data_IF_293198862217
#
_entry.id   IF_293198862217
#
_cell.length_a   1.000
_cell.length_b   1.000
_cell.length_c   1.000
_cell.angle_alpha   90.00
_cell.angle_beta   90.00
_cell.angle_gamma   90.00
#
_symmetry.space_group_name_H-M   'P 1'
#
loop_
_entity.id
_entity.type
_entity.pdbx_description
1 polymer ?
#
# COMPACT_ATOMS: atom_id res chain seq x y z
N UNK A 1 19.03 -23.02 -8.77
CA UNK A 1 17.78 -23.63 -7.98
C UNK A 1 16.50 -22.15 -7.63
N UNK A 2 15.75 -22.35 -8.43
CA UNK A 2 15.19 -20.77 -8.86
C UNK A 2 13.51 -20.86 -7.31
N UNK A 3 14.37 -20.00 -6.42
CA UNK A 3 13.60 -19.95 -4.62
C UNK A 3 12.62 -19.07 -5.15
N UNK A 4 11.41 -20.21 -5.53
CA UNK A 4 9.87 -19.82 -5.94
C UNK A 4 8.85 -19.33 -4.37
N UNK A 5 8.21 -17.94 -4.29
CA UNK A 5 7.51 -17.58 -3.46
C UNK A 5 6.41 -17.98 -2.99
N UNK A 6 5.65 -18.79 -2.19
CA UNK A 6 4.20 -19.15 -1.88
C UNK A 6 3.13 -17.95 -2.37
N UNK A 7 1.80 -18.27 -2.77
CA UNK A 7 1.09 -17.13 -2.77
C UNK A 7 1.03 -16.26 -1.67
N UNK A 8 0.60 -17.38 -0.75
CA UNK A 8 0.68 -16.22 0.46
C UNK A 8 1.89 -15.29 1.26
N UNK A 9 3.07 -15.34 0.60
CA UNK A 9 4.47 -15.13 0.67
C UNK A 9 4.02 -13.97 -0.43
N UNK A 10 4.09 -13.70 -1.57
CA UNK A 10 3.89 -13.26 -2.54
C UNK A 10 2.97 -11.64 -2.89
N UNK A 11 1.68 -12.27 -1.69
CA UNK A 11 0.71 -10.94 -1.77
C UNK A 11 1.35 -10.46 0.00
N UNK A 12 2.24 -11.05 1.06
CA UNK A 12 2.79 -10.57 1.97
C UNK A 12 3.61 -9.34 1.33
N UNK A 13 4.55 -10.01 0.46
CA UNK A 13 5.35 -9.10 -0.14
C UNK A 13 4.63 -7.89 -0.93
N UNK A 14 3.74 -7.91 -1.62
CA UNK A 14 2.80 -6.95 -2.21
C UNK A 14 2.25 -5.90 -1.21
N UNK A 15 2.18 -5.84 -0.08
CA UNK A 15 1.30 -5.70 1.33
C UNK A 15 2.60 -4.80 1.71
N UNK A 16 3.71 -5.63 1.38
CA UNK A 16 4.79 -4.66 2.16
C UNK A 16 5.28 -3.30 1.52
N UNK A 17 4.79 -3.56 -0.34
CA UNK A 17 5.53 -2.13 -1.01
C UNK A 17 4.28 -1.29 -0.85
N UNK A 18 2.78 -1.82 -0.85
CA UNK A 18 2.05 -0.80 -0.55
C UNK A 18 2.12 -0.06 0.96
N UNK A 19 2.74 -0.89 1.88
CA UNK A 19 3.29 0.15 3.62
C UNK A 19 4.47 0.67 3.36
N UNK A 20 5.09 0.91 2.32
CA UNK A 20 6.21 1.15 2.35
C UNK A 20 6.30 2.43 1.52
N UNK A 21 4.97 2.26 0.38
CA UNK A 21 4.34 3.56 0.05
C UNK A 21 3.20 4.49 0.50
N UNK A 22 2.69 3.56 1.59
CA UNK A 22 1.61 4.27 2.31
C UNK A 22 2.41 5.39 3.61
N UNK A 23 3.44 4.61 3.85
CA UNK A 23 4.71 5.26 5.19
C UNK A 23 5.30 6.64 4.61
N UNK A 24 5.54 6.79 3.46
CA UNK A 24 5.89 7.77 2.35
C UNK A 24 5.07 8.94 2.71
N UNK A 25 4.06 8.76 1.86
CA UNK A 25 2.50 9.56 2.13
C UNK A 25 2.70 9.65 3.35
N UNK A 26 2.54 9.45 4.31
CA UNK A 26 2.07 9.61 5.36
C UNK A 26 3.07 10.63 6.17
N UNK A 27 4.55 10.47 5.76
CA UNK A 27 5.87 11.22 6.44
C UNK A 27 5.70 12.54 5.82
N UNK A 28 5.63 12.43 4.29
CA UNK A 28 5.77 13.45 3.64
C UNK A 28 4.86 14.57 3.57
N UNK A 29 3.91 14.11 4.20
CA UNK A 29 2.46 14.74 3.84
C UNK A 29 2.61 16.31 5.19
N UNK A 30 2.53 16.29 6.15
CA UNK A 30 2.86 17.43 6.61
C UNK A 30 4.25 18.46 6.11
N UNK A 31 5.43 17.92 5.38
CA UNK A 31 5.82 19.17 4.53
C UNK A 31 5.42 19.70 3.71
N UNK A 32 4.56 18.96 2.72
CA UNK A 32 4.07 19.97 1.83
C UNK A 32 2.61 20.67 2.21
N UNK A 33 2.05 21.08 3.43
CA UNK A 33 1.21 21.81 3.81
C UNK A 33 1.16 23.09 3.52
N UNK A 34 2.32 23.67 3.38
CA UNK A 34 2.49 25.48 3.09
C UNK A 34 1.65 26.17 2.06
N UNK A 35 1.47 26.86 1.62
CA UNK A 35 0.73 27.88 0.92
C UNK A 35 1.43 28.19 -0.42
N UNK A 36 0.65 28.24 -1.78
CA UNK A 36 1.14 27.79 -3.18
C UNK A 36 0.26 27.42 -3.83
N UNK A 37 0.58 27.77 -4.80
CA UNK A 37 -0.39 26.74 -6.34
C UNK A 37 0.58 25.60 -6.54
N UNK A 38 1.72 25.65 -6.30
CA UNK A 38 2.63 24.26 -6.26
C UNK A 38 2.57 23.58 -5.40
N UNK A 39 1.66 23.48 -4.32
CA UNK A 39 1.48 22.79 -3.47
C UNK A 39 -0.04 22.33 -3.10
N UNK A 40 -1.02 23.09 -4.43
CA UNK A 40 -2.05 22.06 -4.77
C UNK A 40 -2.04 21.30 -5.55
N UNK A 41 -0.92 21.42 -6.51
CA UNK A 41 -0.74 19.86 -7.65
C UNK A 41 -0.37 19.12 -6.27
N UNK A 42 0.96 19.23 -5.67
CA UNK A 42 1.43 18.46 -4.81
C UNK A 42 0.52 17.19 -4.25
N UNK A 43 -0.61 18.39 -3.46
CA UNK A 43 -1.85 17.53 -2.33
C UNK A 43 -2.72 16.70 -3.28
N UNK A 44 -2.55 16.93 -4.72
CA UNK A 44 -3.75 16.16 -5.80
C UNK A 44 -2.90 15.17 -6.13
N UNK A 45 -1.62 14.96 -6.80
CA UNK A 45 -0.94 13.94 -6.48
C UNK A 45 -0.75 13.33 -5.33
N UNK A 46 -0.30 13.47 -3.76
CA UNK A 46 -0.91 12.81 -3.02
C UNK A 46 -1.83 11.86 -2.56
N UNK A 47 -3.43 12.40 -3.20
CA UNK A 47 -4.58 11.87 -3.11
C UNK A 47 -4.62 11.23 -4.00
N UNK A 48 -4.61 11.05 -5.43
CA UNK A 48 -3.92 9.73 -6.24
C UNK A 48 -3.31 8.66 -5.58
N UNK A 49 -2.18 9.15 -5.58
CA UNK A 49 -1.23 8.37 -5.40
C UNK A 49 -2.15 7.63 -3.78
N UNK A 50 -2.86 8.18 -2.67
CA UNK A 50 -3.40 7.65 -1.96
C UNK A 50 -4.14 6.51 -2.81
N UNK A 51 -5.16 7.10 -2.95
CA UNK A 51 -6.51 6.45 -3.94
C UNK A 51 -6.14 5.31 -4.41
N UNK A 52 -4.66 5.05 -5.03
CA UNK A 52 -4.08 3.92 -5.69
C UNK A 52 -3.51 2.95 -4.45
N UNK A 53 -2.93 3.40 -3.72
CA UNK A 53 -2.54 2.54 -2.69
C UNK A 53 -3.59 2.12 -1.97
N UNK A 54 -5.18 2.78 -1.78
CA UNK A 54 -5.68 2.20 -0.98
C UNK A 54 -6.80 0.80 -1.80
N UNK A 55 -7.08 1.18 -3.20
CA UNK A 55 -7.22 0.45 -4.06
C UNK A 55 -6.22 -1.49 -3.86
N UNK A 56 -4.87 -0.88 -4.05
CA UNK A 56 -4.12 -1.86 -3.98
C UNK A 56 -4.35 -2.35 -2.81
N UNK A 57 -4.32 -1.76 -2.08
CA UNK A 57 -4.45 -3.10 -0.39
C UNK A 57 -5.65 -3.36 -0.21
N UNK A 58 -7.16 -3.22 -1.07
CA UNK A 58 -8.45 -3.74 -0.76
C UNK A 58 -8.22 -5.36 -1.36
N UNK A 59 -7.64 -5.03 -2.80
CA UNK A 59 -7.19 -6.15 -3.53
C UNK A 59 -6.22 -6.83 -2.70
N UNK A 60 -5.12 -7.29 -2.03
CA UNK A 60 -4.11 -7.58 -2.07
C UNK A 60 -4.97 -8.07 -0.53
N UNK A 61 -5.61 -7.83 0.55
CA UNK A 61 -6.19 -7.92 1.43
C UNK A 61 -7.45 -9.47 1.00
N UNK A 62 -8.34 -9.03 0.02
CA UNK A 62 -8.86 -10.20 -0.70
C UNK A 62 -8.16 -11.62 -0.96
N UNK A 63 -6.78 -11.31 -1.54
CA UNK A 63 -6.21 -12.26 -1.79
C UNK A 63 -5.61 -13.25 -0.36
N UNK A 64 -5.20 -11.99 0.16
CA UNK A 64 -4.60 -12.67 1.73
C UNK A 64 -5.74 -13.46 2.38
N UNK A 65 -6.89 -13.15 2.63
CA UNK A 65 -8.36 -13.93 3.53
C UNK A 65 -8.45 -15.06 2.77
N UNK A 66 -7.22 -15.70 1.72
CA UNK A 66 -7.42 -17.06 0.80
C UNK A 66 -6.76 -18.03 1.97
N UNK A 67 -5.46 -17.49 2.78
CA UNK A 67 -5.03 -18.34 4.04
C UNK A 67 -5.95 -17.90 5.03
N UNK A 68 -6.19 -19.29 5.62
CA UNK A 68 -7.25 -19.42 7.11
C UNK A 68 -6.33 -18.52 8.10
N UNK A 69 -4.90 -18.70 7.99
CA UNK A 69 -4.74 -17.80 9.02
C UNK A 69 -4.47 -16.93 9.58
N UNK A 70 -4.29 -16.02 8.16
CA UNK A 70 -4.41 -14.23 7.70
C UNK A 70 -6.01 -14.55 8.25
N UNK A 71 -7.48 -14.59 8.05
CA UNK A 71 -8.23 -14.84 8.00
C UNK A 71 -8.55 -14.50 9.63
N UNK A 72 -8.23 -15.80 10.36
CA UNK A 72 -8.23 -15.53 11.48
C UNK A 72 -7.75 -14.02 12.29
N UNK A 73 -6.65 -13.61 12.12
CA UNK A 73 -6.00 -12.47 12.70
C UNK A 73 -6.83 -11.31 12.02
N UNK A 74 -7.04 -11.33 10.47
CA UNK A 74 -7.88 -10.32 9.89
C UNK A 74 -10.12 -10.24 11.00
N UNK A 75 -9.95 -10.75 11.23
CA UNK A 75 -11.16 -10.75 11.75
C UNK A 75 -11.37 -10.22 12.92
N UNK A 76 -10.19 -10.13 13.52
CA UNK A 76 -10.19 -9.20 14.77
C UNK A 76 -9.17 -8.03 14.35
N UNK A 77 -8.62 -7.69 13.37
CA UNK A 77 -8.52 -6.04 13.37
C UNK A 77 -8.89 -5.59 12.15
N UNK A 78 -9.63 -6.11 11.16
CA UNK A 78 -10.79 -5.48 10.24
C UNK A 78 -10.83 -4.12 10.72
N UNK A 79 -11.82 -3.94 12.14
CA UNK A 79 -11.88 -2.39 12.83
C UNK A 79 -10.86 -1.65 12.22
N UNK A 80 -10.38 -1.87 12.39
CA UNK A 80 -8.90 -0.80 11.81
C UNK A 80 -9.42 -0.12 10.64
N UNK A 81 -9.93 -1.29 9.54
CA UNK A 81 -9.56 -0.52 8.38
C UNK A 81 -11.25 -0.74 7.86
N UNK A 82 -12.02 -0.63 8.53
CA UNK A 82 -13.38 -0.60 8.30
C UNK A 82 -14.28 0.48 7.46
N UNK A 83 -13.56 1.75 7.95
CA UNK A 83 -13.47 2.94 6.89
C UNK A 83 -12.49 2.94 5.46
N UNK A 84 -12.20 2.30 5.23
CA UNK A 84 -11.55 1.78 3.81
C UNK A 84 -12.65 1.06 3.34
N UNK A 85 -13.22 -0.25 3.74
CA UNK A 85 -13.92 -1.13 3.21
C UNK A 85 -15.23 -0.13 2.79
N UNK A 86 -16.09 0.48 3.75
CA UNK A 86 -16.91 1.12 3.57
C UNK A 86 -16.56 1.99 2.22
N UNK A 87 -15.69 2.53 2.43
CA UNK A 87 -15.41 3.25 0.93
C UNK A 87 -15.26 2.55 0.08
N UNK A 88 -14.63 1.34 -0.18
CA UNK A 88 -14.17 0.77 -1.24
C UNK A 88 -14.93 0.85 -3.02
N UNK A 89 -16.03 0.68 -3.32
CA UNK A 89 -16.88 1.26 -3.87
C UNK A 89 -16.07 3.11 -4.90
N UNK A 90 -16.55 3.86 -4.07
CA UNK A 90 -15.80 5.02 -4.47
C UNK A 90 -13.89 5.35 -3.97
N UNK A 91 -13.40 4.35 -4.00
CA UNK A 91 -11.95 4.28 -3.83
C UNK A 91 -11.65 3.31 -5.36
N UNK A 92 -12.22 2.34 -5.84
CA UNK A 92 -12.21 1.82 -6.77
C UNK A 92 -12.67 2.67 -8.21
N UNK A 93 -13.59 3.51 -8.27
CA UNK A 93 -14.31 4.07 -9.01
C UNK A 93 -13.10 5.20 -9.59
N UNK A 94 -12.72 6.07 -8.47
CA UNK A 94 -11.72 7.03 -8.23
C UNK A 94 -9.88 6.57 -9.26
N UNK A 95 -9.98 5.28 -8.84
CA UNK A 95 -8.82 4.56 -9.12
C UNK A 95 -8.45 4.26 -11.01
N UNK A 96 -9.77 3.67 -11.40
CA UNK A 96 -10.35 3.24 -12.99
C UNK A 96 -10.36 4.67 -13.40
N UNK A 97 -10.99 6.16 -13.41
CA UNK A 97 -10.71 7.18 -13.81
C UNK A 97 -9.54 7.59 -13.78
N UNK A 98 -8.70 7.40 -12.48
CA UNK A 98 -6.63 7.58 -13.11
C UNK A 98 -5.87 7.04 -13.86
N UNK A 99 -6.85 5.47 -13.48
CA UNK A 99 -5.71 4.99 -15.17
C UNK A 99 -6.71 4.96 -16.30
N UNK A 100 -7.92 5.17 -16.87
CA UNK A 100 -8.02 5.46 -17.73
C UNK A 100 -7.84 6.76 -18.61
N UNK A 101 -7.76 7.69 -17.59
CA UNK A 101 -7.06 9.39 -17.79
C UNK A 101 -5.07 9.27 -18.47
N UNK A 102 -4.35 8.15 -17.71
CA UNK A 102 -3.24 7.76 -18.00
C UNK A 102 -3.20 6.87 -19.53
N UNK A 103 -3.79 6.17 -19.73
CA UNK A 103 -3.70 4.75 -20.83
C UNK A 103 -4.60 5.68 -22.19
N UNK A 104 -5.76 6.59 -21.98
CA UNK A 104 -6.68 6.45 -23.13
C UNK A 104 -6.11 7.37 -23.69
N UNK A 105 -5.13 8.80 -23.61
CA UNK A 105 -4.78 9.81 -24.48
C UNK A 105 -6.35 10.81 -24.62
N UNK A 106 -6.72 10.20 -24.40
CA UNK A 106 -9.07 11.12 -24.31
C UNK A 106 -8.42 12.66 -23.42
N UNK A 107 -8.72 13.50 -24.11
CA UNK A 107 -8.69 14.52 -23.44
C UNK A 107 -9.71 14.95 -22.42
N UNK A 108 -11.08 13.85 -22.42
CA UNK A 108 -12.43 13.97 -21.84
C UNK A 108 -12.04 12.88 -20.77
N UNK A 109 -12.47 13.26 -19.36
CA UNK A 109 -13.47 12.04 -18.27
C UNK A 109 -14.28 11.96 -18.86
N UNK A 110 -14.81 10.71 -19.03
CA UNK A 110 -16.34 10.20 -18.61
C UNK A 110 -16.94 10.65 -17.74
N UNK A 111 -16.14 10.69 -16.16
CA UNK A 111 -16.58 11.14 -15.25
C UNK A 111 -15.92 11.73 -14.43
N UNK A 112 -15.93 12.83 -13.72
CA UNK A 112 -14.81 14.04 -13.41
C UNK A 112 -15.10 13.31 -11.71
N UNK A 113 -13.80 13.46 -11.33
CA UNK A 113 -13.33 13.37 -9.94
C UNK A 113 -14.17 13.44 -9.22
N UNK A 114 -14.63 15.30 -9.37
CA UNK A 114 -15.15 15.55 -8.70
C UNK A 114 -17.03 15.03 -8.32
N UNK A 115 -17.64 14.28 -9.45
CA UNK A 115 -18.71 14.00 -9.28
C UNK A 115 -18.80 12.45 -9.16
N UNK A 116 -17.76 11.44 -9.24
CA UNK A 116 -17.61 10.66 -8.07
C UNK A 116 -17.80 10.86 -6.45
N UNK A 117 -16.95 12.01 -6.04
CA UNK A 117 -17.05 12.79 -4.42
C UNK A 117 -18.08 13.12 -4.45
N UNK A 118 -19.11 13.71 -5.06
CA UNK A 118 -20.20 13.73 -4.61
C UNK A 118 -21.29 13.05 -4.59
N UNK A 119 -21.50 12.36 -5.86
CA UNK A 119 -22.10 10.98 -5.42
C UNK A 119 -21.57 10.43 -4.43
N UNK A 120 -20.62 10.00 -3.65
CA UNK A 120 -20.21 8.95 -2.76
C UNK A 120 -19.88 9.77 -1.66
N UNK A 121 -20.18 11.27 -1.71
CA UNK A 121 -19.81 12.04 -0.32
C UNK A 121 -18.77 11.68 0.03
N UNK A 122 -17.82 11.76 -0.56
CA UNK A 122 -16.64 11.41 -0.36
C UNK A 122 -15.85 12.85 0.72
N UNK A 123 -15.61 12.87 1.76
CA UNK A 123 -14.77 13.34 2.36
C UNK A 123 -13.31 13.97 1.14
N UNK A 124 -13.38 15.08 0.90
CA UNK A 124 -12.24 15.85 -0.02
C UNK A 124 -10.89 16.31 0.93
N UNK A 125 -11.32 16.29 2.10
CA UNK A 125 -10.52 17.19 3.08
C UNK A 125 -8.91 16.21 3.16
N UNK A 126 -7.71 16.73 3.55
CA UNK A 126 -6.56 16.03 2.90
C UNK A 126 -6.06 15.50 4.11
N UNK A 127 -6.98 15.98 5.12
CA UNK A 127 -6.49 15.37 6.36
C UNK A 127 -7.02 13.74 6.64
N UNK A 128 -8.35 13.53 5.64
CA UNK A 128 -9.35 12.41 5.72
C UNK A 128 -8.27 11.26 4.97
N UNK A 129 -7.57 11.67 3.95
CA UNK A 129 -6.69 10.57 3.29
C UNK A 129 -5.60 10.48 3.86
N UNK A 130 -5.31 11.38 4.66
CA UNK A 130 -3.60 10.94 5.50
C UNK A 130 -4.13 9.94 7.09
N UNK A 131 -5.64 10.25 7.20
CA UNK A 131 -6.12 9.01 8.13
C UNK A 131 -6.41 8.07 7.62
N UNK A 132 -6.59 7.59 6.47
CA UNK A 132 -7.15 6.13 6.01
C UNK A 132 -5.56 5.71 5.39
N UNK A 133 -4.66 6.68 5.43
CA UNK A 133 -3.13 5.85 5.05
C UNK A 133 -2.58 5.30 6.06
N UNK A 134 -2.65 6.09 7.57
CA UNK A 134 -2.28 6.12 9.06
C UNK A 134 -2.94 4.35 9.33
N UNK A 135 -3.98 4.15 8.95
CA UNK A 135 -5.03 3.03 8.85
C UNK A 135 -4.36 2.03 8.60
N UNK A 136 -4.29 1.67 7.12
CA UNK A 136 -3.02 0.97 6.72
C UNK A 136 -2.25 0.78 7.08
N UNK A 137 -1.28 1.84 7.42
CA UNK A 137 -0.08 1.49 8.22
C UNK A 137 -0.05 0.90 9.47
N UNK A 138 -1.02 1.56 10.33
CA UNK A 138 -0.81 0.19 11.17
C UNK A 138 -1.61 -1.10 11.57
N UNK A 139 -2.49 -1.27 10.02
CA UNK A 139 -2.83 -2.86 10.22
C UNK A 139 -1.33 -3.63 9.30
N UNK A 140 -1.16 -2.68 8.57
CA UNK A 140 0.57 -3.46 8.00
C UNK A 140 1.32 -3.97 9.03
N UNK A 141 1.39 -3.07 10.11
CA UNK A 141 2.29 -3.81 11.31
C UNK A 141 1.93 -4.88 12.05
N UNK A 142 0.94 -4.54 12.28
CA UNK A 142 0.58 -5.51 13.13
C UNK A 142 0.34 -7.26 12.32
N UNK A 143 -0.14 -7.30 10.55
CA UNK A 143 0.26 -8.43 10.25
C UNK A 143 2.00 -8.68 10.20
N UNK A 144 2.77 -7.81 10.18
CA UNK A 144 4.25 -7.78 9.76
C UNK A 144 4.73 -8.74 11.17
N UNK A 145 4.34 -8.04 12.20
CA UNK A 145 4.55 -9.00 13.78
C UNK A 145 4.44 -10.77 13.74
N UNK A 146 2.61 -10.51 13.24
CA UNK A 146 2.10 -11.80 13.14
C UNK A 146 2.82 -12.91 12.11
N UNK A 147 3.27 -12.14 10.58
CA UNK A 147 3.91 -13.18 9.68
C UNK A 147 5.04 -12.89 9.88
N UNK A 148 5.82 -12.62 10.65
CA UNK A 148 7.21 -12.07 10.28
C UNK A 148 8.09 -13.15 10.10
N UNK A 149 7.87 -14.63 9.48
CA UNK A 149 8.89 -15.22 9.31
C UNK A 149 8.53 -15.23 7.41
N UNK A 150 7.17 -15.17 7.21
CA UNK A 150 6.81 -15.16 6.21
C UNK A 150 7.04 -14.24 5.26
N UNK A 151 6.65 -12.94 5.68
CA UNK A 151 7.26 -11.66 5.97
C UNK A 151 8.93 -11.30 5.92
N UNK A 152 9.35 -11.73 6.17
CA UNK A 152 11.05 -11.62 6.24
C UNK A 152 11.65 -12.84 4.91
N UNK A 153 11.13 -13.99 5.09
CA UNK A 153 11.59 -14.35 3.65
C UNK A 153 11.28 -13.99 2.13
N UNK A 154 9.40 -13.89 2.15
CA UNK A 154 9.21 -12.76 1.02
C UNK A 154 10.37 -11.77 0.41
N UNK A 155 10.55 -10.83 1.75
CA UNK A 155 11.46 -9.74 1.36
C UNK A 155 12.92 -10.46 1.13
N UNK A 156 13.66 -11.04 1.90
CA UNK A 156 15.04 -11.73 0.90
C UNK A 156 14.74 -12.37 -0.44
N UNK A 157 13.88 -13.03 -0.43
CA UNK A 157 14.06 -13.29 -1.76
C UNK A 157 13.48 -12.71 -2.84
N UNK A 158 12.91 -11.14 -2.66
CA UNK A 158 12.52 -10.12 -3.56
C UNK A 158 14.14 -9.45 -3.21
N UNK A 159 14.96 -9.08 -2.34
CA UNK A 159 16.16 -8.53 -2.33
C UNK A 159 17.27 -9.26 -3.44
N UNK A 160 17.30 -10.55 -2.86
CA UNK A 160 18.13 -11.18 -3.53
C UNK A 160 17.64 -11.58 -5.36
N UNK A 161 16.51 -10.84 -5.99
CA UNK A 161 16.29 -10.94 -7.06
C UNK A 161 16.37 -9.62 -7.91
N UNK A 162 16.71 -8.51 -6.64
CA UNK A 162 17.19 -7.35 -7.10
C UNK A 162 18.93 -7.27 -7.38
N UNK A 163 19.61 -7.75 -6.57
CA UNK A 163 21.10 -8.23 -6.47
C UNK A 163 21.36 -7.39 -5.25
N UNK A 164 20.63 -7.46 -4.20
CA UNK A 164 20.94 -6.99 -3.02
C UNK A 164 21.45 -8.00 -2.44
N UNK A 165 22.71 -7.94 -1.88
CA UNK A 165 23.40 -8.77 -1.39
C UNK A 165 23.05 -8.98 0.45
N UNK A 166 22.77 -10.79 0.27
CA UNK A 166 22.17 -10.86 1.55
C UNK A 166 23.54 -11.02 2.42
N UNK A 167 23.35 -10.17 3.59
CA UNK A 167 24.48 -10.15 4.35
C UNK A 167 23.85 -11.53 5.73
N UNK A 168 24.43 -12.55 4.96
CA UNK A 168 24.41 -13.76 6.13
C UNK A 168 25.34 -13.51 7.35
N UNK A 169 24.21 -12.75 8.43
CA UNK A 169 25.26 -12.98 9.97
C UNK A 169 25.46 -14.76 10.35
N UNK A 170 26.58 -15.09 9.84
CA UNK A 170 27.08 -16.58 9.52
C UNK A 170 28.50 -15.81 10.59
N UNK A 171 28.45 -16.28 11.68
CA UNK A 171 28.99 -15.98 12.83
C UNK A 171 31.12 -16.98 12.84
N UNK A 172 30.68 -16.93 11.26
CA UNK A 172 32.47 -17.54 11.20
C UNK A 172 33.11 -15.95 10.78
N UNK A 173 33.69 -16.07 11.65
CA UNK A 173 35.06 -14.84 11.94
C UNK A 173 36.14 -16.21 10.90
N UNK A 174 37.07 -15.82 9.78
CA UNK A 174 37.87 -16.66 8.62
C UNK A 174 38.91 -15.92 9.63
N UNK A 175 39.22 -16.65 10.44
CA UNK A 175 40.86 -16.37 11.15
C UNK A 175 41.69 -16.90 10.15
N UNK A 176 42.12 -16.23 9.56
CA UNK A 176 43.63 -16.27 9.14
C UNK A 176 43.90 -17.13 7.73
N UNK A 177 43.88 -16.84 6.64
CA UNK A 177 44.70 -17.66 5.55
C UNK A 177 45.83 -17.14 4.91
N UNK A 178 46.60 -17.58 5.18
CA UNK A 178 47.89 -16.86 4.66
C UNK A 178 48.23 -16.94 3.05
#
# INVERSE_FOLDING_TARGET
MSVKLTDFESNLLRLCIVWGRVMTIYKEYPNHMKKGTHELMVRHLFREVTVEQLHNFLKIRKDLLQNPDFKKLDDIIKVLVEPILDNEKPIKELRHNYVAHIQEKGRNFDVMMNDIIVKYNLPTAFSFYRYMTGLVFYYCGIIERNFSKEWNNAMKKYDAKLGVGISVNSGFKMNKVD
#
